data_IF_563524893038
#
_entry.id   IF_563524893038
#
_cell.length_a   1.000
_cell.length_b   1.000
_cell.length_c   1.000
_cell.angle_alpha   90.00
_cell.angle_beta   90.00
_cell.angle_gamma   90.00
#
_symmetry.space_group_name_H-M   'P 1'
#
loop_
_entity.id
_entity.type
_entity.pdbx_description
1 polymer ?
#
# COMPACT_ATOMS: atom_id res chain seq x y z
N UNK A 1 10.21 8.29 -5.60
CA UNK A 1 10.04 8.80 -4.54
C UNK A 1 7.60 8.67 -4.98
N UNK A 2 7.20 8.44 -3.84
CA UNK A 2 5.27 8.67 -4.32
C UNK A 2 5.02 10.21 -3.52
N UNK A 3 3.80 9.96 -4.16
CA UNK A 3 2.92 11.32 -3.28
C UNK A 3 2.33 10.48 -1.88
N UNK A 4 1.50 9.55 -2.56
CA UNK A 4 1.00 8.07 -1.48
C UNK A 4 1.63 6.93 -1.69
N UNK A 5 1.26 5.92 -0.50
CA UNK A 5 1.28 5.16 -0.27
C UNK A 5 0.45 3.83 -0.34
N UNK A 6 0.01 2.97 -0.67
CA UNK A 6 -0.72 1.91 0.06
C UNK A 6 -0.19 0.78 -0.25
N UNK A 7 0.36 0.19 0.96
CA UNK A 7 1.07 -1.11 1.25
C UNK A 7 0.20 -2.26 1.29
N UNK A 8 0.00 -3.73 0.30
CA UNK A 8 -0.78 -4.36 0.60
C UNK A 8 0.23 -5.73 0.47
N UNK A 9 -0.78 -6.78 0.59
CA UNK A 9 -0.07 -8.15 0.35
C UNK A 9 0.21 -8.49 -1.05
N UNK A 10 1.23 -9.62 -1.22
CA UNK A 10 1.55 -9.58 -3.12
C UNK A 10 2.06 -11.47 -2.72
N UNK A 11 0.89 -12.22 -3.03
CA UNK A 11 1.15 -13.72 -2.65
C UNK A 11 1.90 -14.02 -1.54
N UNK A 12 2.17 -14.08 -0.08
CA UNK A 12 2.96 -14.51 0.40
C UNK A 12 2.62 -16.02 0.56
N UNK A 13 3.59 -16.75 -0.03
CA UNK A 13 3.31 -18.78 0.12
C UNK A 13 3.51 -19.26 1.26
N UNK A 14 4.38 -19.22 2.23
CA UNK A 14 4.58 -19.66 3.23
C UNK A 14 5.24 -18.80 4.25
N UNK A 15 5.44 -17.27 4.26
CA UNK A 15 5.46 -16.77 5.46
C UNK A 15 4.35 -15.72 5.81
N UNK A 16 4.29 -15.18 6.79
CA UNK A 16 3.35 -14.78 7.57
C UNK A 16 3.14 -12.91 6.68
N UNK A 17 1.93 -13.08 5.81
CA UNK A 17 1.55 -11.78 5.22
C UNK A 17 1.98 -10.62 6.47
N UNK A 18 1.51 -10.50 7.31
CA UNK A 18 1.45 -9.41 8.72
C UNK A 18 2.99 -9.36 8.99
N UNK A 19 3.98 -9.98 8.75
CA UNK A 19 4.86 -9.86 9.37
C UNK A 19 5.65 -9.22 8.30
N UNK A 20 5.66 -9.46 7.15
CA UNK A 20 6.07 -9.13 6.01
C UNK A 20 5.77 -7.52 5.65
N UNK A 21 4.33 -7.24 5.92
CA UNK A 21 3.86 -6.01 5.56
C UNK A 21 4.32 -5.00 7.00
N UNK A 22 4.20 -5.46 7.98
CA UNK A 22 5.14 -4.91 9.23
C UNK A 22 6.77 -4.49 9.28
N UNK A 23 7.20 -5.30 8.39
CA UNK A 23 8.57 -5.19 8.16
C UNK A 23 9.32 -4.23 7.25
N UNK A 24 7.90 -3.81 5.77
CA UNK A 24 7.94 -3.04 4.95
C UNK A 24 7.52 -1.74 5.03
N UNK A 25 6.80 -1.58 6.33
CA UNK A 25 5.99 -0.47 7.20
C UNK A 25 7.04 0.10 8.22
N UNK A 26 7.89 -0.51 8.55
CA UNK A 26 9.04 -0.10 9.58
C UNK A 26 9.86 1.06 8.70
N UNK A 27 10.39 0.78 7.36
CA UNK A 27 10.77 1.50 6.42
C UNK A 27 10.27 2.64 6.00
N UNK A 28 8.71 2.65 6.27
CA UNK A 28 7.97 3.69 5.88
C UNK A 28 7.76 4.82 6.91
N UNK A 29 8.62 6.30 6.44
CA UNK A 29 8.49 7.12 7.75
C UNK A 29 7.22 8.13 7.51
N UNK A 30 6.30 7.65 7.46
CA UNK A 30 5.25 7.87 6.82
C UNK A 30 3.97 7.66 7.82
N UNK A 31 2.87 8.24 8.49
CA UNK A 31 1.91 7.85 9.76
C UNK A 31 1.09 7.14 9.09
N UNK A 32 0.61 6.26 9.28
CA UNK A 32 -0.52 5.82 8.57
C UNK A 32 -2.14 6.50 9.32
N UNK A 33 -2.59 7.16 7.71
CA UNK A 33 -4.08 7.34 7.92
C UNK A 33 -3.34 8.68 6.90
N UNK A 34 -2.56 9.53 7.01
CA UNK A 34 -2.15 10.63 6.21
C UNK A 34 -1.92 10.36 4.70
N UNK A 35 -0.88 9.92 4.15
CA UNK A 35 -1.16 9.87 2.69
C UNK A 35 -0.14 8.44 2.54
N UNK A 36 -0.30 7.34 3.57
CA UNK A 36 0.21 5.57 3.47
C UNK A 36 -1.03 5.06 4.30
N UNK A 37 -0.93 3.89 3.85
CA UNK A 37 -2.02 2.85 4.27
C UNK A 37 -1.81 1.44 4.30
N UNK A 38 -2.46 1.05 4.79
CA UNK A 38 -2.38 -0.45 5.23
C UNK A 38 -3.47 -1.27 4.86
N UNK A 39 -3.32 -1.77 3.76
CA UNK A 39 -4.58 -2.44 2.83
C UNK A 39 -4.04 -3.60 2.37
N UNK A 40 -4.55 -4.73 3.67
CA UNK A 40 -3.59 -6.15 3.19
C UNK A 40 -4.25 -6.93 1.65
N UNK A 41 -5.87 -6.27 1.35
CA UNK A 41 -6.25 -7.10 -0.02
C UNK A 41 -5.64 -6.29 -0.99
N UNK A 42 -5.30 -7.00 -2.03
CA UNK A 42 -4.54 -6.22 -2.98
C UNK A 42 -5.55 -5.49 -3.82
N UNK A 43 -7.02 -6.22 -4.06
CA UNK A 43 -7.86 -5.95 -4.98
C UNK A 43 -8.71 -4.37 -4.15
N UNK A 44 -8.55 -4.58 -2.95
CA UNK A 44 -9.10 -3.31 -2.21
C UNK A 44 -8.33 -2.40 -2.05
N UNK A 45 -6.97 -2.43 -1.74
CA UNK A 45 -5.87 -1.70 -2.13
C UNK A 45 -5.83 -0.99 -2.97
N UNK A 46 -5.72 -1.52 -4.41
CA UNK A 46 -5.86 -0.60 -6.40
C UNK A 46 -7.10 0.03 -6.06
N UNK A 47 -8.15 -0.60 -5.75
CA UNK A 47 -9.76 -0.05 -5.77
C UNK A 47 -9.19 1.59 -4.81
N UNK A 48 -8.88 1.86 -3.17
CA UNK A 48 -8.64 2.56 -2.82
C UNK A 48 -7.82 3.20 -3.58
N UNK A 49 -6.62 3.05 -4.12
CA UNK A 49 -5.78 3.87 -5.10
C UNK A 49 -6.69 5.01 -6.04
N UNK A 50 -7.63 3.81 -6.78
CA UNK A 50 -8.48 4.55 -7.86
C UNK A 50 -8.92 5.89 -7.27
N UNK A 51 -9.58 5.61 -6.39
CA UNK A 51 -10.92 6.26 -5.62
C UNK A 51 -9.95 7.85 -5.31
N UNK A 52 -9.11 7.61 -4.52
CA UNK A 52 -8.16 8.58 -4.06
C UNK A 52 -7.21 9.58 -5.32
N UNK A 53 -7.14 9.09 -6.11
CA UNK A 53 -6.52 9.72 -7.55
C UNK A 53 -7.39 10.48 -8.37
N UNK A 54 -6.89 11.75 -8.64
CA UNK A 54 -7.51 12.84 -9.31
C UNK A 54 -7.11 12.74 -10.47
N UNK A 55 -7.73 14.08 -11.32
CA UNK A 55 -6.88 13.76 -12.91
C UNK A 55 -5.41 14.18 -12.93
N UNK A 56 -5.06 13.15 -14.51
CA UNK A 56 -3.56 13.53 -14.26
C UNK A 56 -2.86 12.75 -12.60
N UNK A 57 -3.10 12.05 -11.93
CA UNK A 57 -2.28 11.37 -11.67
C UNK A 57 -1.94 9.99 -12.28
N UNK A 58 -0.74 9.70 -11.81
CA UNK A 58 -0.33 8.44 -11.97
C UNK A 58 -0.60 7.09 -10.76
N UNK A 59 -0.84 6.36 -10.74
CA UNK A 59 -1.02 4.99 -9.98
C UNK A 59 0.14 3.77 -10.98
N UNK A 60 1.59 3.60 -9.62
CA UNK A 60 2.15 2.54 -9.91
C UNK A 60 1.90 1.40 -9.45
N UNK A 61 1.62 0.47 -9.70
CA UNK A 61 1.76 -1.01 -8.75
C UNK A 61 2.85 -1.95 -9.28
N UNK A 62 3.41 -1.95 -8.42
CA UNK A 62 4.92 -2.46 -8.28
C UNK A 62 4.78 -3.48 -7.06
#
# INVERSE_FOLDING_TARGET
MSDFIILTDDDTYSENSLSIINDVARGIKRKEGENFWIISDREDAIRTGLTVAEPNDIILIA
#
